data_IF_882671024573
#
_entry.id   IF_882671024573
#
_cell.length_a   1.000
_cell.length_b   1.000
_cell.length_c   1.000
_cell.angle_alpha   90.00
_cell.angle_beta   90.00
_cell.angle_gamma   90.00
#
_symmetry.space_group_name_H-M   'P 1'
#
loop_
_entity.id
_entity.type
_entity.pdbx_description
1 polymer ?
#
# COMPACT_ATOMS: atom_id res chain seq x y z
N UNK A 1 -14.59 1.91 0.93
CA UNK A 1 -14.21 2.51 2.88
C UNK A 1 -13.98 0.96 4.12
N UNK A 2 -13.04 0.87 4.56
CA UNK A 2 -12.79 0.02 5.39
C UNK A 2 -13.55 0.84 6.75
N UNK A 3 -14.42 -0.14 7.47
CA UNK A 3 -14.84 -0.18 8.89
C UNK A 3 -13.29 0.22 10.21
N UNK A 4 -13.29 1.37 9.88
CA UNK A 4 -11.89 1.80 10.65
C UNK A 4 -11.99 2.37 11.77
N UNK A 5 -11.11 2.87 12.77
CA UNK A 5 -11.47 3.73 13.78
C UNK A 5 -11.20 5.13 13.50
N UNK A 6 -12.04 6.07 14.10
CA UNK A 6 -12.29 7.77 13.54
C UNK A 6 -11.08 7.83 13.68
N UNK A 7 -9.67 7.73 13.72
CA UNK A 7 -8.50 8.46 13.76
C UNK A 7 -7.91 7.59 12.61
N UNK A 8 -7.87 6.21 12.13
CA UNK A 8 -7.20 6.00 11.70
C UNK A 8 -8.16 6.06 10.05
N UNK A 9 -9.64 6.27 10.15
CA UNK A 9 -9.98 6.78 9.14
C UNK A 9 -10.12 8.43 8.44
N UNK A 10 -9.59 9.25 9.41
CA UNK A 10 -9.18 10.53 9.07
C UNK A 10 -8.10 10.61 8.32
N UNK A 11 -7.03 9.61 8.80
CA UNK A 11 -5.54 9.69 8.59
C UNK A 11 -5.13 9.12 6.99
N UNK A 12 -6.55 7.69 6.70
CA UNK A 12 -6.97 7.34 5.94
C UNK A 12 -7.51 8.28 4.48
N UNK A 13 -7.92 9.27 4.64
CA UNK A 13 -8.81 10.35 3.81
C UNK A 13 -7.81 11.41 3.42
N UNK A 14 -6.94 11.19 4.37
CA UNK A 14 -5.65 12.53 4.41
C UNK A 14 -4.55 11.69 3.93
N UNK A 15 -4.26 10.73 3.58
CA UNK A 15 -3.16 9.97 2.21
C UNK A 15 -1.90 10.00 4.00
N UNK A 16 -2.28 10.33 4.94
CA UNK A 16 -1.19 10.57 5.86
C UNK A 16 -0.63 9.03 6.37
N UNK A 17 -1.45 8.23 6.49
CA UNK A 17 -1.12 6.15 6.49
C UNK A 17 -0.45 6.46 5.20
N UNK A 18 -0.47 6.57 3.95
CA UNK A 18 0.19 6.62 2.60
C UNK A 18 1.77 6.89 2.75
N UNK A 19 1.56 8.43 3.23
CA UNK A 19 2.79 9.25 3.78
C UNK A 19 3.79 8.50 4.67
N UNK A 20 3.10 7.32 5.76
CA UNK A 20 4.17 6.90 6.95
C UNK A 20 4.43 5.65 6.06
N UNK A 21 3.58 4.93 5.05
CA UNK A 21 4.21 3.87 4.28
C UNK A 21 5.68 4.02 3.93
N UNK A 22 5.97 5.43 3.31
CA UNK A 22 6.72 5.76 2.18
C UNK A 22 8.03 5.78 3.15
N UNK A 23 7.79 6.07 4.02
CA UNK A 23 8.82 6.34 5.37
C UNK A 23 9.50 5.21 5.62
N UNK A 24 8.19 4.06 5.87
CA UNK A 24 8.33 2.91 6.31
C UNK A 24 9.54 1.97 4.89
N UNK A 25 9.18 2.13 3.87
CA UNK A 25 9.49 1.21 2.75
C UNK A 25 11.10 1.82 2.76
N UNK A 26 11.03 3.19 2.94
CA UNK A 26 12.30 3.55 2.72
C UNK A 26 13.62 3.32 3.74
N UNK A 27 13.20 3.32 4.97
CA UNK A 27 14.27 2.37 5.95
C UNK A 27 13.88 0.56 6.16
N UNK A 28 12.83 -0.11 5.76
CA UNK A 28 12.87 -1.32 6.03
C UNK A 28 13.50 -1.99 4.40
N UNK A 29 13.60 -1.53 3.71
CA UNK A 29 14.14 -2.16 2.13
C UNK A 29 15.24 -1.00 1.83
N UNK A 30 15.87 -0.30 2.41
CA UNK A 30 16.90 0.68 2.18
C UNK A 30 16.23 1.68 0.62
N UNK A 31 15.62 1.70 0.23
CA UNK A 31 14.94 2.67 -1.14
C UNK A 31 15.22 3.55 -1.02
N UNK A 32 15.86 4.04 -2.31
CA UNK A 32 15.33 6.15 -1.93
C UNK A 32 14.42 6.27 -2.34
N UNK A 33 13.47 7.45 -1.31
CA UNK A 33 11.93 7.93 -1.50
C UNK A 33 11.57 8.23 -2.90
N UNK A 34 12.82 9.01 -3.82
CA UNK A 34 12.68 8.94 -5.55
C UNK A 34 11.84 7.84 -6.08
N UNK A 35 12.64 6.52 -5.28
CA UNK A 35 12.04 4.83 -6.47
C UNK A 35 10.49 4.54 -5.71
N UNK A 36 10.14 5.07 -4.86
CA UNK A 36 9.26 4.46 -3.85
C UNK A 36 7.93 5.49 -4.79
N UNK A 37 6.90 5.09 -5.45
CA UNK A 37 5.54 5.34 -5.98
C UNK A 37 4.50 4.99 -5.41
N UNK A 38 3.70 6.01 -5.57
CA UNK A 38 2.58 5.72 -4.86
C UNK A 38 0.95 5.75 -6.04
N UNK A 39 0.75 4.73 -5.94
CA UNK A 39 -0.67 4.69 -6.71
C UNK A 39 -1.84 5.24 -6.35
N UNK A 40 -2.93 5.50 -6.47
CA UNK A 40 -4.54 5.62 -6.06
C UNK A 40 -5.06 4.47 -6.66
N UNK A 41 -6.10 3.17 -6.20
CA UNK A 41 -6.09 2.12 -6.78
C UNK A 41 -7.65 2.08 -6.07
N UNK A 42 -8.56 2.47 -6.97
CA UNK A 42 -9.57 2.37 -6.17
C UNK A 42 -10.62 0.79 -5.64
N UNK A 43 -10.37 -0.08 -6.29
CA UNK A 43 -10.81 -1.57 -6.44
C UNK A 43 -10.09 -2.38 -5.47
N UNK A 44 -8.75 -1.96 -4.83
CA UNK A 44 -7.52 -1.93 -3.69
C UNK A 44 -7.53 -3.39 -3.69
N UNK A 45 -7.01 -4.50 -5.09
CA UNK A 45 -7.26 -5.67 -5.36
C UNK A 45 -5.16 -5.95 -5.15
N UNK A 46 -4.61 -4.50 -5.67
CA UNK A 46 -3.15 -4.60 -6.03
C UNK A 46 -3.16 -4.19 -4.35
N UNK A 47 -1.59 -4.62 -3.55
CA UNK A 47 -1.56 -3.53 -2.55
C UNK A 47 -0.38 -3.49 -2.14
N UNK A 48 0.46 -4.05 -3.06
CA UNK A 48 1.96 -3.22 -3.38
C UNK A 48 2.48 -4.04 -4.73
N UNK A 49 3.26 -3.55 -4.93
CA UNK A 49 4.81 -4.12 -6.38
C UNK A 49 5.36 -3.71 -6.35
N UNK A 50 6.91 -4.47 -6.39
CA UNK A 50 8.10 -4.17 -6.95
C UNK A 50 8.20 -4.24 -8.60
N UNK A 51 9.03 -3.31 -9.22
CA UNK A 51 9.73 -2.93 -10.25
C UNK A 51 10.93 -3.46 -10.52
N UNK A 52 11.32 -4.66 -11.77
CA UNK A 52 12.77 -5.16 -11.56
C UNK A 52 13.54 -4.22 -12.71
N UNK A 53 14.98 -3.85 -13.01
CA UNK A 53 15.59 -3.20 -13.47
C UNK A 53 14.93 -3.06 -15.26
N UNK A 54 14.31 -4.58 -15.28
CA UNK A 54 14.39 -5.35 -16.69
C UNK A 54 12.77 -5.00 -17.13
N UNK A 55 11.86 -3.83 -16.28
CA UNK A 55 10.66 -3.39 -16.61
C UNK A 55 9.53 -4.33 -15.56
N UNK A 56 9.94 -5.77 -15.40
CA UNK A 56 9.23 -6.97 -15.66
C UNK A 56 8.39 -5.91 -13.67
N UNK A 57 7.27 -6.62 -13.47
CA UNK A 57 6.59 -6.07 -12.19
C UNK A 57 6.02 -7.72 -11.35
N UNK A 58 6.32 -7.49 -10.02
CA UNK A 58 5.90 -8.92 -9.38
C UNK A 58 5.06 -7.92 -7.88
N UNK A 59 3.61 -8.00 -7.77
CA UNK A 59 2.68 -7.38 -7.05
C UNK A 59 1.98 -8.19 -6.08
N UNK A 60 1.88 -8.14 -5.00
CA UNK A 60 0.97 -8.92 -4.10
C UNK A 60 -0.32 -8.51 -4.07
N UNK A 61 -1.30 -9.46 -4.76
CA UNK A 61 -2.61 -9.46 -4.78
C UNK A 61 -3.56 -9.95 -3.71
N UNK A 62 -4.55 -9.54 -3.65
CA UNK A 62 -5.95 -10.28 -2.39
C UNK A 62 -6.62 -9.27 -2.21
N UNK A 63 -8.59 -9.92 -1.89
CA UNK A 63 -9.56 -9.35 -1.51
C UNK A 63 -8.59 -7.78 -0.38
N UNK A 64 -9.70 -7.00 -0.45
CA UNK A 64 -9.10 -5.74 0.78
C UNK A 64 -9.95 -6.53 2.41
N UNK A 65 -9.23 -7.66 2.84
CA UNK A 65 -9.44 -7.74 4.26
C UNK A 65 -8.18 -8.21 5.05
N UNK A 66 -7.47 -7.55 5.60
CA UNK A 66 -6.43 -6.68 6.72
C UNK A 66 -6.39 -8.74 7.88
N UNK A 67 -7.35 -9.38 7.55
CA UNK A 67 -7.43 -11.53 7.93
C UNK A 67 -6.00 -11.77 7.08
N UNK A 68 -5.76 -11.40 6.04
CA UNK A 68 -4.91 -12.23 5.26
C UNK A 68 -3.68 -11.98 5.65
N UNK A 69 -3.09 -10.43 5.99
CA UNK A 69 -1.55 -9.95 6.31
C UNK A 69 -1.67 -10.57 7.64
N UNK A 70 -2.31 -10.40 8.38
CA UNK A 70 -2.47 -10.77 9.71
C UNK A 70 -2.21 -12.15 9.93
N UNK A 71 -2.84 -13.22 9.40
CA UNK A 71 -2.83 -14.45 9.49
C UNK A 71 -1.29 -14.72 8.71
N UNK A 72 -1.11 -14.51 7.99
CA UNK A 72 0.56 -14.86 7.29
C UNK A 72 1.18 -14.23 8.47
N UNK A 73 1.16 -13.07 8.73
CA UNK A 73 2.30 -12.40 10.22
C UNK A 73 2.53 -13.43 11.29
N UNK A 74 1.30 -14.16 11.69
CA UNK A 74 1.47 -15.03 12.54
C UNK A 74 1.54 -16.07 12.67
N UNK A 75 1.64 -16.63 11.10
CA UNK A 75 1.22 -18.35 11.08
C UNK A 75 2.70 -18.58 10.07
N UNK A 76 3.57 -16.98 9.90
CA UNK A 76 5.01 -17.20 9.20
C UNK A 76 5.74 -18.20 9.67
N UNK A 77 6.44 -19.04 8.37
CA UNK A 77 6.52 -19.37 6.90
C UNK A 77 5.39 -19.68 6.03
N UNK A 78 4.28 -19.91 6.96
CA UNK A 78 3.10 -20.71 6.69
C UNK A 78 2.26 -19.83 6.37
N UNK A 79 1.14 -20.41 5.45
CA UNK A 79 -0.21 -19.74 5.12
C UNK A 79 -0.68 -20.47 5.18
N UNK A 80 -2.11 -20.31 6.02
CA UNK A 80 -3.47 -20.97 6.85
C UNK A 80 -4.29 -21.01 5.55
N UNK A 81 -5.09 -21.76 5.54
CA UNK A 81 -6.49 -22.00 4.94
C UNK A 81 -7.36 -20.89 5.19
N UNK A 82 -7.74 -20.15 3.83
CA UNK A 82 -8.80 -19.42 4.31
C UNK A 82 -9.85 -19.76 4.24
N UNK A 83 -11.10 -19.22 5.37
CA UNK A 83 -12.31 -19.40 4.89
C UNK A 83 -13.05 -18.65 4.42
N UNK A 84 -12.73 -17.81 3.33
CA UNK A 84 -13.14 -16.96 2.43
C UNK A 84 -12.85 -16.99 1.02
N UNK A 85 -13.60 -16.52 0.62
CA UNK A 85 -13.43 -16.35 -1.47
C UNK A 85 -12.54 -15.60 -1.78
N UNK A 86 -11.41 -16.24 -2.30
CA UNK A 86 -10.33 -15.33 -2.99
C UNK A 86 -10.42 -14.45 -3.79
N UNK A 87 -9.78 -13.99 -4.87
CA UNK A 87 -10.01 -13.18 -6.01
C UNK A 87 -10.98 -13.33 -7.02
N UNK A 88 -12.04 -12.73 -7.41
CA UNK A 88 -12.84 -13.18 -8.53
C UNK A 88 -12.62 -12.55 -9.55
N UNK A 89 -11.49 -13.09 -10.38
CA UNK A 89 -11.09 -12.21 -11.77
C UNK A 89 -12.15 -11.93 -12.79
N UNK A 90 -13.15 -12.80 -12.79
CA UNK A 90 -13.99 -12.62 -13.72
C UNK A 90 -15.31 -11.82 -13.16
N UNK A 91 -15.04 -11.33 -11.84
CA UNK A 91 -15.77 -10.63 -11.38
C UNK A 91 -15.23 -8.64 -10.49
N UNK A 92 -15.21 -8.35 -9.30
CA UNK A 92 -14.61 -7.43 -9.44
C UNK A 92 -13.35 -7.42 -9.36
N UNK A 93 -12.31 -8.07 -9.61
CA UNK A 93 -11.29 -7.82 -9.79
C UNK A 93 -10.93 -7.95 -11.40
N UNK A 94 -12.00 -8.06 -12.54
CA UNK A 94 -11.66 -7.95 -13.92
C UNK A 94 -11.36 -6.87 -14.49
N UNK A 95 -11.44 -5.57 -13.93
CA UNK A 95 -11.07 -4.25 -14.47
C UNK A 95 -9.92 -3.76 -13.28
N UNK A 96 -8.51 -3.42 -13.26
CA UNK A 96 -7.71 -2.66 -12.62
C UNK A 96 -7.30 -1.66 -12.86
N UNK A 97 -7.59 -0.26 -12.48
CA UNK A 97 -7.66 0.98 -12.57
C UNK A 97 -6.08 2.02 -11.89
N UNK A 98 -5.68 2.07 -11.94
CA UNK A 98 -4.58 2.75 -11.31
C UNK A 98 -4.51 4.48 -11.99
N UNK A 99 -4.45 5.58 -10.73
CA UNK A 99 -4.35 6.77 -10.83
C UNK A 99 -3.26 7.58 -10.42
N UNK A 100 -2.52 8.82 -10.64
CA UNK A 100 -1.68 9.39 -10.03
C UNK A 100 -2.37 10.27 -8.61
N UNK A 101 -1.22 9.98 -7.15
CA UNK A 101 -2.27 10.90 -6.54
C UNK A 101 -1.93 12.42 -6.94
N UNK A 102 -2.86 13.34 -6.56
CA UNK A 102 -3.09 14.83 -6.72
C UNK A 102 -2.09 15.34 -5.40
N UNK A 103 -0.77 15.85 -6.25
CA UNK A 103 -0.08 16.64 -5.02
C UNK A 103 -0.92 17.61 -4.01
N UNK A 104 -1.55 18.31 -4.78
CA UNK A 104 -2.72 19.21 -3.83
C UNK A 104 -3.31 18.69 -2.99
N UNK A 105 -4.07 17.86 -3.12
CA UNK A 105 -5.35 16.90 -2.58
C UNK A 105 -4.02 16.29 -0.94
N UNK A 106 -3.24 15.51 -1.96
CA UNK A 106 -2.27 14.53 -0.70
C UNK A 106 -1.01 15.49 -0.27
N UNK A 107 -0.81 16.46 0.81
CA UNK A 107 -0.32 16.96 1.03
C UNK A 107 0.57 16.46 1.95
N UNK A 108 0.47 15.28 2.82
CA UNK A 108 0.78 14.76 3.57
C UNK A 108 1.37 13.62 2.72
N UNK A 109 1.46 12.84 1.83
CA UNK A 109 2.15 12.80 0.90
C UNK A 109 3.69 13.41 0.72
N UNK A 110 3.58 14.77 0.24
CA UNK A 110 4.62 15.21 0.10
C UNK A 110 5.87 15.74 1.02
N UNK A 111 4.95 16.14 2.38
CA UNK A 111 5.54 16.08 3.49
C UNK A 111 6.07 14.94 3.91
N UNK A 112 5.52 13.77 3.95
CA UNK A 112 6.61 12.46 3.75
C UNK A 112 7.89 12.74 2.92
N UNK A 113 7.36 12.76 1.82
CA UNK A 113 8.75 12.93 0.82
C UNK A 113 9.65 13.92 1.38
N UNK A 114 9.68 14.81 1.64
CA UNK A 114 10.30 16.18 2.18
C UNK A 114 11.41 15.55 3.34
N UNK A 115 10.57 15.52 4.39
CA UNK A 115 11.03 14.93 5.46
C UNK A 115 11.68 13.24 5.46
N UNK A 116 11.46 12.29 4.43
CA UNK A 116 12.44 11.39 3.84
C UNK A 116 13.74 11.75 3.23
N UNK A 117 13.46 12.88 2.69
CA UNK A 117 14.81 13.24 2.14
C UNK A 117 15.48 14.38 3.13
N UNK A 118 15.14 14.65 4.03
CA UNK A 118 15.97 15.52 5.44
C UNK A 118 16.99 14.54 6.02
N UNK A 119 16.31 13.57 6.37
CA UNK A 119 16.71 12.66 6.90
C UNK A 119 16.55 12.94 8.47
N UNK A 120 15.26 13.71 8.65
CA UNK A 120 15.25 14.19 9.91
C UNK A 120 14.73 13.16 10.70
N UNK A 121 14.59 11.91 10.63
CA UNK A 121 14.03 10.94 11.83
C UNK A 121 15.13 10.85 12.39
N UNK A 122 14.88 10.61 13.92
CA UNK A 122 15.58 10.52 14.83
C UNK A 122 15.02 9.56 15.79
#
# INVERSE_FOLDING_TARGET
NWSMGKKITIDSATMMNKGLEVIEAKWLFGVDVKDIQILVHPQSILHSAVEFEDGSVIGQMGVPDMRIPISFAMAYPMRLKSTRDGIDFFGRASHLTFEKPDPEVFKCIRIAYEASEAALIL
#
